data_IF_602143385343
#
_entry.id   IF_602143385343
#
_cell.length_a   1.000
_cell.length_b   1.000
_cell.length_c   1.000
_cell.angle_alpha   90.00
_cell.angle_beta   90.00
_cell.angle_gamma   90.00
#
_symmetry.space_group_name_H-M   'P 1'
#
loop_
_entity.id
_entity.type
_entity.pdbx_description
1 polymer ?
#
# COMPACT_ATOMS: atom_id res chain seq x y z
N UNK A 1 -13.22 0.45 5.22
CA UNK A 1 -11.55 -0.13 5.66
C UNK A 1 -11.08 1.13 4.64
N UNK A 2 -10.23 1.45 5.95
CA UNK A 2 -9.23 2.19 5.49
C UNK A 2 -7.68 2.00 4.89
N UNK A 3 -7.20 2.68 4.87
CA UNK A 3 -5.89 1.85 3.98
C UNK A 3 -4.73 1.22 4.72
N UNK A 4 -5.17 1.68 6.49
CA UNK A 4 -4.07 1.10 7.15
C UNK A 4 -4.74 -0.14 7.83
N UNK A 5 -6.01 -0.29 7.34
CA UNK A 5 -6.72 -1.55 8.02
C UNK A 5 -6.66 -2.43 6.96
N UNK A 6 -6.37 -2.02 5.49
CA UNK A 6 -5.92 -2.77 4.03
C UNK A 6 -4.85 -3.39 4.41
N UNK A 7 -3.54 -2.63 5.11
CA UNK A 7 -2.09 -2.53 5.22
C UNK A 7 -2.18 -3.96 5.85
N UNK A 8 -2.78 -4.14 6.90
CA UNK A 8 -3.38 -4.88 8.39
C UNK A 8 -3.88 -6.35 7.69
N UNK A 9 -4.66 -6.20 6.95
CA UNK A 9 -5.23 -7.63 5.99
C UNK A 9 -4.53 -8.41 5.04
N UNK A 10 -3.16 -7.53 4.93
CA UNK A 10 -2.66 -7.87 4.01
C UNK A 10 -1.13 -8.44 4.61
N UNK A 11 -1.00 -8.53 5.90
CA UNK A 11 -0.21 -8.73 7.30
C UNK A 11 1.04 -8.02 6.57
N UNK A 12 1.03 -6.70 6.76
CA UNK A 12 1.47 -5.47 6.28
C UNK A 12 1.82 -4.45 7.37
N UNK A 13 1.43 -4.81 8.69
CA UNK A 13 0.91 -3.48 9.64
C UNK A 13 2.89 -2.21 9.69
N UNK A 14 3.63 -3.18 9.66
CA UNK A 14 4.74 -2.15 9.75
C UNK A 14 5.13 -1.14 8.58
N UNK A 15 4.18 -0.83 7.95
CA UNK A 15 4.15 0.75 6.85
C UNK A 15 3.05 1.24 7.25
N UNK A 16 2.07 0.99 8.29
CA UNK A 16 1.20 1.94 8.67
C UNK A 16 1.88 3.43 9.44
N UNK A 17 3.05 3.41 9.70
CA UNK A 17 3.58 4.74 10.01
C UNK A 17 3.70 5.48 8.84
N UNK A 18 4.60 4.98 7.94
CA UNK A 18 4.67 5.53 6.83
C UNK A 18 3.68 5.80 6.29
N UNK A 19 2.60 5.29 5.73
CA UNK A 19 1.00 5.45 4.87
C UNK A 19 0.61 6.06 5.69
N UNK A 20 0.28 6.51 7.07
CA UNK A 20 -0.01 7.47 7.59
C UNK A 20 0.19 8.90 7.36
N UNK A 21 1.78 8.86 7.72
CA UNK A 21 2.77 10.06 7.73
C UNK A 21 2.61 10.46 6.12
N UNK A 22 2.38 9.77 5.38
CA UNK A 22 2.31 10.40 3.95
C UNK A 22 0.80 10.82 3.53
N UNK A 23 -0.26 10.53 4.18
CA UNK A 23 -1.17 10.59 4.36
C UNK A 23 -1.95 10.17 2.94
N UNK A 24 -1.65 8.42 2.88
CA UNK A 24 -2.36 7.44 2.10
C UNK A 24 -3.52 7.48 2.13
N UNK A 25 -4.37 8.06 1.18
CA UNK A 25 -6.02 7.91 1.57
C UNK A 25 -6.13 6.44 0.12
N UNK A 26 -7.46 6.17 0.16
CA UNK A 26 -7.79 5.34 -1.20
C UNK A 26 -7.76 5.51 -2.61
N UNK A 27 -7.97 7.01 -2.79
CA UNK A 27 -7.70 7.27 -3.77
C UNK A 27 -6.45 7.77 -4.42
N UNK A 28 -5.13 8.01 -3.33
CA UNK A 28 -3.64 7.88 -4.19
C UNK A 28 -3.59 6.66 -3.58
N UNK A 29 -3.86 5.37 -3.17
CA UNK A 29 -3.42 4.03 -3.07
C UNK A 29 -3.43 3.76 -4.48
N UNK A 30 -5.06 4.02 -4.79
CA UNK A 30 -5.30 3.34 -6.26
C UNK A 30 -4.18 3.98 -7.51
N UNK A 31 -3.69 5.39 -7.48
CA UNK A 31 -2.44 5.45 -8.40
C UNK A 31 -1.09 5.32 -8.01
N UNK A 32 -0.79 4.73 -6.82
CA UNK A 32 0.73 4.22 -6.11
C UNK A 32 1.64 3.40 -7.50
N UNK A 33 2.42 3.50 -8.05
CA UNK A 33 3.39 2.26 -8.26
C UNK A 33 4.43 2.26 -7.73
N UNK A 34 5.39 1.46 -8.59
CA UNK A 34 6.88 0.93 -7.32
C UNK A 34 7.37 2.09 -6.82
N UNK A 35 7.62 3.39 -7.52
CA UNK A 35 8.76 4.11 -7.07
C UNK A 35 8.07 4.59 -5.92
N UNK A 36 6.47 5.08 -5.98
CA UNK A 36 5.77 5.41 -5.01
C UNK A 36 5.96 4.68 -3.30
N UNK A 37 5.76 2.94 -3.43
CA UNK A 37 5.82 1.95 -2.68
C UNK A 37 7.31 2.01 -2.19
N UNK A 38 8.56 2.16 -2.77
CA UNK A 38 9.90 2.74 -2.51
C UNK A 38 10.02 3.78 -1.19
N UNK A 39 9.36 4.89 -1.97
CA UNK A 39 9.66 5.97 -0.90
C UNK A 39 9.06 5.76 -0.05
N UNK A 40 7.75 5.03 0.69
CA UNK A 40 7.19 5.09 1.85
C UNK A 40 8.31 3.72 2.23
N UNK A 41 8.95 3.17 1.90
CA UNK A 41 10.07 2.17 2.84
C UNK A 41 9.53 0.59 2.57
N UNK A 42 9.15 0.55 1.12
CA UNK A 42 8.21 -0.76 0.91
C UNK A 42 9.59 -1.39 -0.11
N UNK A 43 10.89 -1.16 0.84
CA UNK A 43 11.87 -1.82 -0.19
C UNK A 43 11.99 -3.29 -0.53
N UNK A 44 11.69 -4.30 0.31
CA UNK A 44 10.97 -5.60 0.02
C UNK A 44 10.31 -5.60 -1.20
N UNK A 45 10.58 -6.94 -2.32
CA UNK A 45 10.41 -7.01 -3.81
C UNK A 45 8.55 -7.76 -3.11
N UNK A 46 8.60 -8.89 -2.37
CA UNK A 46 7.42 -9.59 -1.55
C UNK A 46 6.64 -8.81 -1.62
N UNK A 47 6.66 -7.55 -0.64
CA UNK A 47 6.05 -7.29 0.03
C UNK A 47 5.45 -5.94 -1.07
N UNK A 48 6.13 -5.28 -1.85
CA UNK A 48 5.80 -4.36 -3.28
C UNK A 48 4.74 -5.60 -4.24
N UNK A 49 5.22 -6.62 -4.80
CA UNK A 49 4.61 -7.37 -5.45
C UNK A 49 3.15 -7.49 -5.00
N UNK A 50 3.09 -7.99 -3.25
CA UNK A 50 1.84 -8.25 -2.75
C UNK A 50 0.66 -6.64 -2.78
N UNK A 51 1.61 -5.66 -2.34
CA UNK A 51 0.57 -4.62 -2.72
C UNK A 51 0.12 -4.25 -3.98
N UNK A 52 0.97 -4.21 -4.86
CA UNK A 52 0.10 -4.10 -6.46
C UNK A 52 -0.81 -4.89 -7.10
N UNK A 53 -0.53 -6.12 -6.51
CA UNK A 53 -1.22 -6.83 -6.74
C UNK A 53 -2.91 -6.78 -6.31
N UNK A 54 -2.77 -6.48 -4.80
CA UNK A 54 -4.25 -6.01 -3.98
C UNK A 54 -4.43 -4.60 -4.06
N UNK A 55 -3.79 -4.06 -4.91
CA UNK A 55 -3.98 -2.45 -5.13
C UNK A 55 -4.94 -2.84 -6.40
N UNK A 56 -3.99 -4.10 -7.70
CA UNK A 56 -4.70 -4.05 -8.94
C UNK A 56 -6.60 -4.74 -9.02
N UNK A 57 -6.05 -5.35 -7.81
CA UNK A 57 -7.51 -6.44 -7.36
C UNK A 57 -8.74 -5.17 -7.10
N UNK A 58 -8.21 -4.21 -6.09
CA UNK A 58 -9.47 -3.04 -6.04
C UNK A 58 -9.94 -2.27 -6.86
N UNK A 59 -9.06 -1.91 -8.15
CA UNK A 59 -9.11 -1.36 -9.40
C UNK A 59 -10.23 -2.33 -10.25
N UNK A 60 -10.42 -3.53 -9.98
CA UNK A 60 -11.10 -4.73 -10.83
C UNK A 60 -12.35 -4.60 -10.66
N UNK A 61 -13.04 -3.70 -9.09
CA UNK A 61 -14.01 -4.26 -8.79
C UNK A 61 -14.79 -3.03 -8.63
#
# INVERSE_FOLDING_TARGET
MDVLDWLDSLSLPQYRISFAKAKVDGAKLMNMGRNEFVNLGVTQVTHRMNLERSVKKLNMG
#
